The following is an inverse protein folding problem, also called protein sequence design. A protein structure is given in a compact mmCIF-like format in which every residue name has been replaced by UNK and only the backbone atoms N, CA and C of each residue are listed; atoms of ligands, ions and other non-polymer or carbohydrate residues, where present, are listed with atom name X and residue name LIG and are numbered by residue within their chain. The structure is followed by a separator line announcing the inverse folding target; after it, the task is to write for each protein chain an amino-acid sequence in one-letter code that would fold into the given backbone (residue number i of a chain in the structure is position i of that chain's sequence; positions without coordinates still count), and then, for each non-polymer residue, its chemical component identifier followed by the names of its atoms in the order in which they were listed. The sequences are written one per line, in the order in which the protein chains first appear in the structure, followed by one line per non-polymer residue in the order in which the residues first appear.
data_IF_743042978368
#
_entry.id   IF_743042978368
#
_cell.length_a   1.000
_cell.length_b   1.000
_cell.length_c   1.000
_cell.angle_alpha   90.00
_cell.angle_beta   90.00
_cell.angle_gamma   90.00
#
_symmetry.space_group_name_H-M   'P 1'
#
loop_
_entity.id
_entity.type
_entity.pdbx_description
1 polymer ?
#
# COMPACT_ATOMS: atom_id res chain seq x y z
N UNK A 1 -3.06 5.75 -10.85
CA UNK A 1 -2.30 5.61 -10.33
C UNK A 1 -1.11 6.65 -9.36
N UNK A 2 -1.01 7.72 -10.15
CA UNK A 2 -0.30 8.66 -9.36
C UNK A 2 -1.03 10.03 -8.34
N UNK A 3 -2.06 10.19 -8.89
CA UNK A 3 -3.33 10.83 -7.92
C UNK A 3 -3.27 10.40 -6.55
N UNK A 4 -3.24 8.87 -6.49
CA UNK A 4 -3.96 8.16 -5.39
C UNK A 4 -2.19 8.18 -4.27
N UNK A 5 -0.95 8.00 -4.91
CA UNK A 5 0.10 7.99 -4.60
C UNK A 5 0.13 9.42 -4.03
N UNK A 6 0.25 10.84 -4.50
CA UNK A 6 0.04 11.55 -3.77
C UNK A 6 -1.02 12.02 -2.35
N UNK A 7 -2.14 11.03 -3.12
CA UNK A 7 -3.34 11.01 -1.87
C UNK A 7 -2.53 10.71 -0.27
N UNK A 8 -2.17 9.36 0.03
CA UNK A 8 -1.12 8.68 0.47
C UNK A 8 -0.70 9.25 0.95
N UNK A 9 0.94 10.09 0.04
CA UNK A 9 1.99 11.12 0.82
C UNK A 9 1.19 11.82 1.97
N UNK A 10 0.02 12.92 1.34
CA UNK A 10 -0.31 14.12 1.91
C UNK A 10 -0.92 13.35 3.13
N UNK A 11 -1.40 12.19 3.07
CA UNK A 11 -2.72 11.60 4.50
C UNK A 11 -1.25 10.98 5.39
N UNK A 12 -0.65 10.40 5.15
CA UNK A 12 0.92 9.57 5.73
C UNK A 12 1.94 10.42 6.15
N UNK A 13 1.91 11.26 5.44
CA UNK A 13 3.93 12.51 5.13
C UNK A 13 4.89 11.14 5.10
N UNK A 14 4.51 10.25 4.06
CA UNK A 14 5.81 9.29 4.02
C UNK A 14 5.09 8.51 2.40
N UNK A 15 5.80 8.35 1.62
CA UNK A 15 6.09 7.28 0.35
C UNK A 15 5.22 6.18 0.13
N UNK A 16 4.43 5.75 -0.38
CA UNK A 16 3.94 4.33 -0.69
C UNK A 16 4.77 3.51 -0.95
N UNK A 17 5.41 2.36 -0.59
CA UNK A 17 6.36 1.53 -0.66
C UNK A 17 6.41 0.58 -2.20
N UNK A 18 6.07 1.38 -2.94
CA UNK A 18 5.97 0.72 -4.26
C UNK A 18 7.11 -0.62 -4.99
N UNK A 19 7.95 -0.53 -4.40
CA UNK A 19 8.97 -1.79 -4.31
C UNK A 19 8.18 -3.64 -3.69
N UNK A 20 7.85 -3.09 -2.44
CA UNK A 20 6.88 -4.11 -1.93
C UNK A 20 5.28 -4.59 -2.43
N UNK A 21 5.29 -4.29 -3.28
CA UNK A 21 4.13 -4.63 -4.29
C UNK A 21 4.32 -4.61 -5.87
N UNK A 22 6.20 -4.64 -6.24
CA UNK A 22 6.24 -4.90 -7.62
C UNK A 22 5.46 -5.89 -8.63
N UNK A 23 5.03 -6.98 -7.90
CA UNK A 23 4.96 -8.37 -8.61
C UNK A 23 2.82 -7.97 -8.39
N UNK A 24 2.45 -6.89 -8.34
CA UNK A 24 0.90 -6.54 -8.73
C UNK A 24 0.89 -6.16 -9.51
N UNK A 25 -0.44 -6.37 -9.85
CA UNK A 25 -0.65 -5.60 -11.14
C UNK A 25 -0.95 -4.17 -10.97
N UNK A 26 -1.21 -2.81 -11.49
CA UNK A 26 -1.50 -1.53 -11.20
C UNK A 26 -2.70 -1.45 -10.55
N UNK A 27 -3.79 -1.97 -11.31
CA UNK A 27 -5.01 -2.11 -10.54
C UNK A 27 -5.29 -2.64 -9.19
N UNK A 28 -4.22 -3.69 -8.61
CA UNK A 28 -4.37 -3.91 -7.16
C UNK A 28 -3.48 -3.39 -6.55
N UNK A 29 -2.72 -2.49 -6.89
CA UNK A 29 -1.81 -1.33 -6.55
C UNK A 29 -2.57 -0.14 -5.97
N UNK A 30 -3.61 0.38 -6.65
CA UNK A 30 -4.36 1.36 -6.87
C UNK A 30 -5.79 0.75 -5.54
N UNK A 31 -5.85 -0.57 -5.62
CA UNK A 31 -6.74 -0.92 -4.17
C UNK A 31 -6.20 -0.85 -3.57
N UNK A 32 -4.88 -1.30 -3.13
CA UNK A 32 -4.15 -0.70 -1.66
C UNK A 32 -4.23 0.14 -1.77
N UNK A 33 -3.45 0.93 -2.68
CA UNK A 33 -3.69 2.62 -1.65
C UNK A 33 -4.52 3.15 -1.08
N UNK A 34 -5.72 2.73 -2.45
CA UNK A 34 -7.37 3.27 -1.67
C UNK A 34 -7.96 2.64 -0.54
N UNK A 35 -7.19 1.59 -0.22
CA UNK A 35 -7.62 0.91 1.11
C UNK A 35 -6.90 1.74 1.76
N UNK A 36 -5.59 1.74 2.31
CA UNK A 36 -4.85 2.59 3.43
C UNK A 36 -5.72 3.93 3.53
N UNK A 37 -5.76 4.58 2.31
CA UNK A 37 -6.31 5.96 2.83
C UNK A 37 -7.53 5.99 3.35
N UNK A 38 -8.62 4.94 2.93
CA UNK A 38 -10.07 4.94 3.28
C UNK A 38 -9.89 4.88 4.65
N UNK A 39 -9.05 3.61 5.78
CA UNK A 39 -9.02 3.04 6.47
C UNK A 39 -8.30 3.66 7.55
N UNK A 40 -7.36 5.08 6.82
CA UNK A 40 -6.32 5.50 7.54
C UNK A 40 -5.35 4.98 7.81
N UNK A 41 -4.66 3.64 7.22
CA UNK A 41 -4.02 2.92 7.80
C UNK A 41 -2.45 2.40 6.86
N UNK A 42 -1.46 3.29 7.73
CA UNK A 42 -0.13 3.22 7.09
C UNK A 42 -0.11 1.69 6.11
N UNK A 43 0.05 1.35 4.55
CA UNK A 43 0.30 0.01 4.30
C UNK A 43 2.23 -0.21 5.26
N UNK A 44 1.83 -1.53 5.62
CA UNK A 44 2.88 -2.81 6.28
C UNK A 44 2.91 -3.68 5.58
N UNK A 45 3.96 -3.88 4.44
CA UNK A 45 4.16 -5.39 4.12
C UNK A 45 4.03 -6.19 5.79
N UNK A 46 2.41 -6.85 6.15
CA UNK A 46 3.14 -7.69 7.09
C UNK A 46 4.32 -9.07 6.48
N UNK A 47 5.07 -9.02 7.08
CA UNK A 47 5.74 -10.55 6.96
C UNK A 47 4.66 -11.49 6.87
N UNK A 48 4.81 -12.33 5.98
CA UNK A 48 3.90 -13.92 5.80
C UNK A 48 4.82 -14.50 6.51
N UNK A 49 4.67 -14.04 8.48
CA UNK A 49 5.18 -15.43 9.04
C UNK A 49 4.27 -16.47 8.93
N UNK A 50 4.80 -17.37 8.24
CA UNK A 50 4.46 -18.75 8.25
C UNK A 50 4.63 -19.20 9.41
N UNK A 51 3.59 -18.95 10.27
CA UNK A 51 3.31 -19.54 11.38
C UNK A 51 3.36 -21.49 10.44
N UNK A 52 4.06 -21.77 10.47
CA UNK A 52 3.95 -23.50 10.31
C UNK A 52 2.91 -23.96 11.13
N UNK A 53 2.15 -24.87 10.80
CA UNK A 53 1.37 -25.73 11.45
C UNK A 53 0.69 -26.68 10.90
#
# INVERSE_FOLDING_TARGET
MYKLLIRYVNQFGKDFPVLSVKDKSEYEICRIVRECCERNTVYTETPVTSLGT
#
